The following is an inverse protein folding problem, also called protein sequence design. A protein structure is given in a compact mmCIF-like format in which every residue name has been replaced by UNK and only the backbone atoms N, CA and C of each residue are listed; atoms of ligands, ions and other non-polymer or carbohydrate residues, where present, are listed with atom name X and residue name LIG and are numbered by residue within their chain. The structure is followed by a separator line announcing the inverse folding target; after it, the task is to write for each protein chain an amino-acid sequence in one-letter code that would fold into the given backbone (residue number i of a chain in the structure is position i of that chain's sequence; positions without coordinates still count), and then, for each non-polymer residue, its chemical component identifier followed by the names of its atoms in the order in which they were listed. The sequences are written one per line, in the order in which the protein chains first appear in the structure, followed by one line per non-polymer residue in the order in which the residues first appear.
data_IF_741717891396
#
_entry.id   IF_741717891396
#
_cell.length_a   1.000
_cell.length_b   1.000
_cell.length_c   1.000
_cell.angle_alpha   90.00
_cell.angle_beta   90.00
_cell.angle_gamma   90.00
#
_symmetry.space_group_name_H-M   'P 1'
#
loop_
_entity.id
_entity.type
_entity.pdbx_description
1 polymer ?
#
# COMPACT_ATOMS: atom_id res chain seq x y z
N UNK A 1 -9.87 -3.20 2.50
CA UNK A 1 -8.96 -3.94 2.95
C UNK A 1 -9.41 -4.23 4.11
N UNK A 2 -9.51 -5.70 4.54
CA UNK A 2 -9.29 -6.23 5.60
C UNK A 2 -7.72 -7.05 6.17
N UNK A 3 -7.68 -7.01 7.31
CA UNK A 3 -5.99 -7.94 7.71
C UNK A 3 -6.01 -8.90 6.92
N UNK A 4 -6.79 -10.07 6.70
CA UNK A 4 -6.77 -11.17 5.66
C UNK A 4 -6.99 -10.48 3.86
N UNK A 5 -7.64 -9.20 3.91
CA UNK A 5 -7.17 -9.25 2.06
C UNK A 5 -5.91 -8.68 1.93
N UNK A 6 -5.64 -8.16 3.02
CA UNK A 6 -4.09 -7.67 2.76
C UNK A 6 -3.06 -8.86 3.15
N UNK A 7 -3.25 -9.26 3.44
CA UNK A 7 -2.72 -10.84 3.70
C UNK A 7 -2.49 -11.50 2.06
N UNK A 8 -3.88 -11.42 1.54
CA UNK A 8 -3.90 -12.71 0.47
C UNK A 8 -3.10 -11.38 -0.45
N UNK A 9 -3.58 -10.10 -0.79
CA UNK A 9 -2.62 -9.08 -2.05
C UNK A 9 -0.70 -9.14 -1.41
N UNK A 10 -0.44 -9.41 0.25
CA UNK A 10 0.80 -9.47 -0.29
C UNK A 10 1.12 -10.74 -0.16
N UNK A 11 0.02 -11.86 -0.33
CA UNK A 11 0.85 -13.47 -0.99
C UNK A 11 1.11 -13.45 -2.06
N UNK A 12 -0.25 -12.57 -2.69
CA UNK A 12 -0.24 -12.91 -4.14
C UNK A 12 1.19 -12.28 -4.92
N UNK A 13 1.45 -10.68 -4.08
CA UNK A 13 2.93 -10.13 -4.67
C UNK A 13 3.95 -11.02 -4.41
N UNK A 14 3.69 -11.54 -3.45
CA UNK A 14 5.16 -12.59 -3.62
C UNK A 14 5.27 -13.64 -4.00
N UNK A 15 3.58 -14.15 -4.11
CA UNK A 15 3.85 -15.13 -5.35
C UNK A 15 3.84 -15.01 -6.51
N UNK A 16 3.90 -13.48 -7.35
CA UNK A 16 4.69 -12.82 -8.41
C UNK A 16 5.91 -12.58 -8.55
N UNK A 17 7.09 -12.96 -7.61
CA UNK A 17 8.19 -12.85 -7.31
C UNK A 17 8.75 -11.90 -6.43
N UNK A 18 7.67 -10.91 -5.67
CA UNK A 18 7.85 -9.82 -4.67
C UNK A 18 8.13 -9.95 -3.80
N UNK A 19 7.97 -11.36 -3.19
CA UNK A 19 8.23 -11.63 -2.29
C UNK A 19 9.79 -10.61 -0.85
N UNK A 20 11.02 -10.24 -1.60
CA UNK A 20 12.12 -9.70 -0.51
C UNK A 20 11.75 -8.42 -0.86
N UNK A 21 10.89 -7.48 -1.85
CA UNK A 21 10.63 -6.46 -1.52
C UNK A 21 10.26 -5.58 -0.14
N UNK A 22 11.03 -4.15 0.08
CA UNK A 22 10.46 -3.56 0.38
C UNK A 22 9.07 -3.10 0.86
N UNK A 23 8.15 -2.98 1.80
CA UNK A 23 6.83 -2.10 1.29
C UNK A 23 6.83 -1.19 2.11
N UNK A 24 6.61 -0.23 1.43
CA UNK A 24 6.62 1.49 1.28
C UNK A 24 4.63 1.48 1.42
N UNK A 25 4.97 3.10 2.37
CA UNK A 25 3.61 3.26 1.98
C UNK A 25 3.61 4.73 1.51
N UNK A 26 2.68 4.86 0.08
CA UNK A 26 2.30 5.80 -0.47
C UNK A 26 1.11 6.57 0.10
N UNK A 27 1.86 8.07 0.35
CA UNK A 27 0.32 8.48 1.28
C UNK A 27 0.49 10.40 0.38
N UNK A 28 -0.37 10.30 0.24
CA UNK A 28 -0.50 12.32 -0.45
C UNK A 28 -1.67 13.01 0.52
N UNK A 29 -1.33 13.72 1.69
CA UNK A 29 -2.31 13.94 2.75
C UNK A 29 -3.75 14.57 1.58
N UNK A 30 -4.20 14.06 1.54
CA UNK A 30 -5.94 15.07 1.77
C UNK A 30 -6.33 15.40 2.90
N UNK A 31 -6.77 16.53 3.19
CA UNK A 31 -7.70 16.37 4.77
C UNK A 31 -9.29 15.48 4.45
N UNK A 32 -9.13 14.64 5.10
CA UNK A 32 -8.75 14.36 6.68
C UNK A 32 -7.44 13.06 6.82
N UNK A 33 -7.69 13.17 7.79
CA UNK A 33 -6.03 12.22 8.66
C UNK A 33 -6.27 10.74 8.95
N UNK A 34 -6.96 10.28 9.03
CA UNK A 34 -7.91 9.13 9.05
C UNK A 34 -8.28 7.82 7.62
N UNK A 35 -7.42 7.14 7.38
CA UNK A 35 -7.57 6.62 5.43
C UNK A 35 -7.48 5.21 5.50
N UNK A 36 -8.67 4.33 4.41
CA UNK A 36 -8.24 2.71 4.59
C UNK A 36 -7.37 2.64 3.49
N UNK A 37 -6.47 1.81 3.40
CA UNK A 37 -6.15 1.05 2.13
C UNK A 37 -6.40 0.77 1.16
N UNK A 38 -6.54 1.10 -0.01
CA UNK A 38 -7.36 0.67 -0.90
C UNK A 38 -6.71 -0.48 -2.03
N UNK A 39 -5.18 -0.26 -1.61
CA UNK A 39 -4.74 -1.72 -3.10
C UNK A 39 -3.27 -1.65 -2.49
N UNK A 40 -2.57 -2.50 -3.03
CA UNK A 40 -1.06 -2.43 -3.24
C UNK A 40 -1.03 -2.10 -5.05
N UNK A 41 0.34 -1.02 -4.95
CA UNK A 41 1.41 -1.02 -6.43
C UNK A 41 2.32 -1.91 -6.30
N UNK A 42 2.43 -2.09 -7.58
CA UNK A 42 4.17 -2.95 -7.83
C UNK A 42 5.16 -1.98 -8.87
N UNK A 43 5.98 -2.50 -8.41
CA UNK A 43 6.70 -2.39 -10.07
C UNK A 43 6.51 -2.45 -11.33
N UNK A 44 5.79 -3.50 -11.53
CA UNK A 44 4.75 -3.76 -12.57
C UNK A 44 3.67 -2.85 -12.81
N UNK A 45 2.77 -2.13 -12.10
CA UNK A 45 1.92 -1.01 -12.07
C UNK A 45 2.99 0.01 -12.90
N UNK A 46 4.03 0.24 -12.35
CA UNK A 46 4.82 1.69 -12.57
C UNK A 46 5.46 1.46 -14.24
N UNK A 47 5.74 0.27 -14.32
CA UNK A 47 6.47 -0.07 -15.78
C UNK A 47 5.16 0.26 -16.93
N UNK A 48 4.07 -0.26 -16.30
CA UNK A 48 2.75 -0.20 -17.04
C UNK A 48 2.45 1.04 -17.39
N UNK A 49 2.06 1.83 -16.10
CA UNK A 49 1.87 3.25 -16.37
C UNK A 49 2.90 4.07 -17.27
N UNK A 50 4.13 3.82 -17.16
CA UNK A 50 4.93 4.53 -17.78
C UNK A 50 5.43 4.08 -19.34
N UNK A 51 4.62 3.18 -19.61
CA UNK A 51 4.31 3.04 -21.10
C UNK A 51 5.91 2.33 -21.22
N UNK A 52 6.89 1.45 -20.58
CA UNK A 52 7.91 0.64 -20.24
C UNK A 52 7.44 -1.16 -20.37
N UNK A 53 6.74 -1.98 -21.35
CA UNK A 53 6.28 -3.43 -21.14
C UNK A 53 7.44 -4.29 -20.95
N UNK A 54 8.92 -3.48 -20.81
CA UNK A 54 9.74 -5.08 -20.89
C UNK A 54 10.57 -4.74 -20.54
N UNK A 55 11.29 -3.73 -19.67
CA UNK A 55 12.53 -3.56 -19.02
C UNK A 55 12.46 -4.18 -17.72
N UNK A 56 13.18 -5.36 -17.37
CA UNK A 56 13.43 -5.78 -15.85
C UNK A 56 13.44 -4.90 -14.68
N UNK A 57 12.60 -4.38 -14.13
CA UNK A 57 13.12 -3.54 -13.03
C UNK A 57 14.48 -3.84 -12.68
N UNK A 58 14.56 -2.56 -12.37
CA UNK A 58 16.00 -2.57 -11.74
C UNK A 58 16.09 -3.03 -10.43
N UNK A 59 17.14 -3.49 -10.18
CA UNK A 59 17.31 -4.57 -8.22
C UNK A 59 16.98 -3.43 -7.01
N UNK A 60 16.85 -2.02 -7.40
CA UNK A 60 16.56 -0.69 -6.90
C UNK A 60 15.35 -0.25 -6.16
N UNK A 61 14.47 -1.26 -7.66
CA UNK A 61 13.21 -0.82 -7.57
C UNK A 61 12.37 -1.97 -6.67
N UNK A 62 13.05 -2.66 -5.82
CA UNK A 62 12.27 -3.74 -4.69
C UNK A 62 11.12 -2.69 -3.85
N UNK A 63 10.36 -2.00 -4.01
CA UNK A 63 9.74 -1.16 -3.41
C UNK A 63 8.44 -1.75 -3.67
N UNK A 64 7.44 -2.08 -3.02
CA UNK A 64 5.90 -2.23 -2.97
C UNK A 64 5.16 -0.98 -2.46
N UNK A 65 4.24 -0.20 -3.12
CA UNK A 65 3.64 0.85 -2.70
C UNK A 65 1.91 0.60 -2.02
N UNK A 66 1.75 1.04 -1.03
CA UNK A 66 0.25 1.03 -0.68
C UNK A 66 -0.23 2.57 -0.57
N UNK A 67 -1.54 2.22 -1.08
CA UNK A 67 -2.30 3.59 -1.44
C UNK A 67 -3.38 3.79 -0.72
N UNK A 68 -3.86 4.55 -0.79
CA UNK A 68 -5.11 5.20 -0.13
C UNK A 68 -6.29 4.92 -0.46
N UNK A 69 -7.42 4.51 0.62
CA UNK A 69 -8.80 4.22 0.25
C UNK A 69 -10.19 5.61 0.67
N UNK A 70 -9.46 6.59 1.15
CA UNK A 70 -10.01 7.62 2.01
C UNK A 70 -10.44 7.18 2.70
N UNK A 71 -11.43 8.24 3.36
CA UNK A 71 -12.04 8.20 5.27
C UNK A 71 -13.13 7.38 5.42
N UNK A 72 -12.80 6.14 6.74
CA UNK A 72 -13.38 4.90 6.61
C UNK A 72 -14.77 5.10 7.29
N UNK A 73 -15.28 6.35 8.33
CA UNK A 73 -16.28 6.49 8.91
C UNK A 73 -16.65 8.04 8.88
N UNK A 74 -17.65 8.33 8.69
CA UNK A 74 -18.06 10.10 8.77
C UNK A 74 -18.12 10.68 10.52
N UNK A 75 -17.83 10.10 11.34
CA UNK A 75 -17.62 10.00 12.93
C UNK A 75 -16.00 10.91 13.00
N UNK A 76 -15.25 10.62 12.68
CA UNK A 76 -14.09 11.35 12.96
C UNK A 76 -12.75 11.18 11.74
N UNK A 77 -11.63 12.47 12.11
CA UNK A 77 -10.90 12.16 11.33
C UNK A 77 -9.87 11.62 11.99
N UNK A 78 -9.88 10.96 12.23
CA UNK A 78 -8.41 10.45 13.49
C UNK A 78 -8.77 9.21 13.82
N UNK A 79 -7.84 7.97 13.71
CA UNK A 79 -7.60 7.13 14.38
C UNK A 79 -8.10 7.23 15.42
N UNK A 80 -8.84 5.63 15.82
CA UNK A 80 -9.24 5.82 17.40
C UNK A 80 -8.07 6.04 18.93
N UNK A 81 -8.46 6.40 19.54
CA UNK A 81 -6.91 6.65 20.58
C UNK A 81 -6.73 5.49 21.29
N UNK A 82 -7.25 3.94 21.37
CA UNK A 82 -6.59 3.04 21.51
C UNK A 82 -5.47 2.69 20.65
N UNK A 83 -5.62 2.73 19.15
CA UNK A 83 -4.74 2.27 18.20
C UNK A 83 -3.67 3.42 18.57
N UNK A 84 -3.31 4.27 18.92
CA UNK A 84 -2.29 5.21 19.28
C UNK A 84 -1.26 4.75 20.17
N UNK A 85 -2.17 3.81 21.47
CA UNK A 85 -1.71 3.66 22.93
C UNK A 85 -1.07 2.14 22.10
N UNK A 86 -1.54 1.43 21.45
CA UNK A 86 -1.51 0.41 21.53
C UNK A 86 -0.04 0.15 20.17
N UNK A 87 0.31 1.28 19.88
CA UNK A 87 1.84 1.35 19.15
C UNK A 87 2.69 2.33 19.83
N UNK A 88 2.44 2.10 20.86
CA UNK A 88 3.62 2.93 21.95
C UNK A 88 4.05 1.32 22.46
#
# INVERSE_FOLDING_TARGET
MTVNEMIERLQEAAEGGFGECEVRLAFQPSWPLQFTVAGIATPDDESRAQGEPDEEPDDAASVVYLFEGGHPDNASPYAPAWAFAAAQ
#
